data_IF_793158564170
#
_entry.id   IF_793158564170
#
_cell.length_a   1.000
_cell.length_b   1.000
_cell.length_c   1.000
_cell.angle_alpha   90.00
_cell.angle_beta   90.00
_cell.angle_gamma   90.00
#
_symmetry.space_group_name_H-M   'P 1'
#
loop_
_entity.id
_entity.type
_entity.pdbx_description
1 polymer ?
#
# COMPACT_ATOMS: atom_id res chain seq x y z
N UNK A 1 -6.76 -24.76 7.71
CA UNK A 1 -6.55 -25.35 6.33
C UNK A 1 -5.56 -26.20 6.61
N UNK A 2 -5.75 -27.34 5.88
CA UNK A 2 -4.60 -28.41 5.82
C UNK A 2 -3.96 -27.68 4.43
N UNK A 3 -2.24 -27.74 5.19
CA UNK A 3 -1.28 -27.16 4.58
C UNK A 3 -1.32 -27.59 3.16
N UNK A 4 -1.32 -29.38 3.15
CA UNK A 4 -0.88 -29.78 1.97
C UNK A 4 -2.31 -29.06 0.82
N UNK A 5 -2.86 -29.67 1.35
CA UNK A 5 -4.43 -29.50 0.28
C UNK A 5 -4.34 -27.80 -0.14
N UNK A 6 -3.76 -26.72 0.85
CA UNK A 6 -3.29 -25.40 -0.05
C UNK A 6 -2.35 -25.04 -0.65
N UNK A 7 -0.97 -25.82 -0.43
CA UNK A 7 -0.04 -26.28 -1.34
C UNK A 7 -0.48 -26.66 -2.81
N UNK A 8 -1.28 -27.69 -3.25
CA UNK A 8 -2.17 -28.61 -4.03
C UNK A 8 -2.66 -27.43 -5.25
N UNK A 9 -3.65 -26.74 -4.08
CA UNK A 9 -4.44 -25.79 -5.09
C UNK A 9 -3.56 -24.34 -5.37
N UNK A 10 -2.67 -24.12 -4.99
CA UNK A 10 -1.49 -23.00 -5.27
C UNK A 10 -1.07 -23.44 -6.62
N UNK A 11 -0.32 -24.98 -7.03
CA UNK A 11 0.32 -25.40 -7.58
C UNK A 11 -0.68 -25.98 -9.12
N UNK A 12 -1.66 -25.90 -8.59
CA UNK A 12 -2.42 -26.60 -9.92
C UNK A 12 -3.26 -24.64 -10.60
N UNK A 13 -3.36 -23.89 -9.16
CA UNK A 13 -3.69 -22.30 -9.96
C UNK A 13 -2.58 -22.14 -11.06
N UNK A 14 -1.15 -21.81 -10.19
CA UNK A 14 -0.35 -21.77 -11.07
C UNK A 14 0.11 -22.76 -12.46
N UNK A 15 -0.01 -24.15 -12.35
CA UNK A 15 0.08 -24.46 -13.86
C UNK A 15 -0.88 -23.99 -14.68
N UNK A 16 -2.59 -24.32 -14.47
CA UNK A 16 -3.30 -23.54 -15.46
C UNK A 16 -3.12 -22.01 -16.05
N UNK A 17 -2.66 -21.60 -14.85
CA UNK A 17 -2.66 -19.78 -15.59
C UNK A 17 -1.35 -19.92 -16.53
N UNK A 18 -0.24 -20.49 -16.45
CA UNK A 18 0.86 -20.15 -17.32
C UNK A 18 0.75 -21.04 -18.40
N UNK A 19 -0.42 -22.44 -18.53
CA UNK A 19 -0.73 -22.76 -19.77
C UNK A 19 -1.71 -21.88 -20.37
N UNK A 20 -2.64 -21.27 -20.10
CA UNK A 20 -3.43 -20.27 -20.49
C UNK A 20 -2.47 -19.17 -21.02
N UNK A 21 -1.86 -18.27 -20.05
CA UNK A 21 -0.98 -17.68 -20.29
C UNK A 21 0.09 -17.79 -21.98
N UNK A 22 0.72 -18.71 -22.02
CA UNK A 22 1.28 -19.32 -22.86
C UNK A 22 0.64 -20.22 -24.41
N UNK A 23 -0.44 -20.24 -24.09
CA UNK A 23 -1.32 -20.62 -25.34
C UNK A 23 -1.66 -19.25 -25.85
N UNK A 24 -2.10 -18.30 -25.24
CA UNK A 24 -2.77 -16.47 -25.49
C UNK A 24 -1.83 -15.81 -25.58
N UNK A 25 -0.46 -15.95 -25.60
CA UNK A 25 1.30 -15.01 -25.81
C UNK A 25 1.23 -14.43 -26.95
N UNK A 26 1.48 -15.70 -28.27
CA UNK A 26 1.39 -15.00 -28.83
C UNK A 26 0.51 -14.35 -29.97
N UNK A 27 -0.97 -14.75 -29.23
CA UNK A 27 -2.45 -13.56 -29.64
C UNK A 27 -2.25 -11.89 -28.82
N UNK A 28 -1.97 -11.68 -28.12
CA UNK A 28 -1.61 -10.07 -27.26
C UNK A 28 -0.90 -9.99 -28.38
N UNK A 29 -0.84 -8.40 -29.00
CA UNK A 29 0.02 -7.85 -30.07
C UNK A 29 0.55 -6.78 -28.93
N UNK A 30 0.78 -6.59 -27.21
CA UNK A 30 0.63 -5.66 -26.84
C UNK A 30 2.06 -6.50 -25.75
N UNK A 31 2.32 -7.62 -26.41
CA UNK A 31 3.26 -8.46 -25.86
C UNK A 31 4.33 -8.82 -26.78
N UNK A 32 5.67 -8.88 -26.70
CA UNK A 32 6.67 -9.27 -27.40
C UNK A 32 8.18 -9.76 -26.70
N UNK A 33 8.86 -10.53 -26.94
CA UNK A 33 9.99 -10.95 -26.32
C UNK A 33 11.06 -10.74 -27.42
N UNK A 34 12.16 -9.91 -26.82
CA UNK A 34 13.25 -9.46 -27.94
C UNK A 34 14.30 -9.60 -26.86
N UNK A 35 15.53 -9.89 -26.78
CA UNK A 35 16.62 -10.18 -26.81
C UNK A 35 16.43 -11.26 -24.90
N UNK A 36 15.20 -12.36 -25.39
CA UNK A 36 15.04 -13.11 -24.03
C UNK A 36 14.42 -12.31 -22.97
N UNK A 37 14.11 -10.80 -23.07
CA UNK A 37 13.26 -9.76 -22.34
C UNK A 37 11.88 -9.81 -22.85
N UNK A 38 11.32 -9.95 -21.51
CA UNK A 38 9.23 -9.55 -21.68
C UNK A 38 9.50 -7.54 -22.50
N UNK A 39 8.68 -7.23 -23.11
CA UNK A 39 8.72 -5.82 -24.14
C UNK A 39 7.14 -6.20 -23.72
N UNK A 40 6.76 -4.88 -22.84
CA UNK A 40 5.30 -4.60 -22.92
C UNK A 40 5.01 -3.39 -24.05
N UNK A 41 3.96 -3.33 -24.86
CA UNK A 41 3.88 -1.83 -25.65
C UNK A 41 3.20 -0.84 -24.76
N UNK A 42 3.95 0.32 -24.70
CA UNK A 42 3.25 1.01 -23.72
C UNK A 42 1.61 1.33 -23.67
N UNK A 43 1.10 1.86 -22.52
CA UNK A 43 0.12 2.49 -22.73
C UNK A 43 0.20 3.70 -23.24
N UNK A 44 -0.77 3.82 -24.25
CA UNK A 44 -0.96 5.21 -24.94
C UNK A 44 -1.35 5.64 -24.00
N UNK A 45 -1.20 6.98 -23.80
CA UNK A 45 -1.51 8.08 -22.48
C UNK A 45 -3.19 8.67 -23.81
N UNK A 46 -4.27 8.67 -23.20
CA UNK A 46 -5.33 9.39 -23.75
C UNK A 46 -5.01 11.25 -24.08
N UNK A 47 -5.38 11.54 -24.80
CA UNK A 47 -5.19 13.14 -24.32
C UNK A 47 -6.29 13.99 -23.14
N UNK A 48 -5.34 14.62 -22.20
CA UNK A 48 -6.20 15.62 -21.35
C UNK A 48 -6.95 16.17 -21.76
N UNK A 49 -8.58 16.28 -22.18
CA UNK A 49 -8.83 18.35 -22.63
C UNK A 49 -8.57 19.27 -21.54
N UNK A 50 -8.51 20.18 -21.91
CA UNK A 50 -7.87 21.30 -21.36
C UNK A 50 -9.09 21.54 -20.53
N UNK A 51 -9.77 21.24 -20.14
CA UNK A 51 -11.13 21.61 -19.27
C UNK A 51 -10.83 20.84 -17.91
N UNK A 52 -10.23 19.63 -18.49
CA UNK A 52 -9.70 18.71 -17.05
C UNK A 52 -8.52 19.41 -16.58
N UNK A 53 -7.26 19.63 -17.16
CA UNK A 53 -6.86 20.50 -16.63
C UNK A 53 -6.92 21.75 -15.86
N UNK A 54 -7.80 22.39 -16.35
CA UNK A 54 -8.32 23.64 -15.74
C UNK A 54 -9.34 22.69 -14.23
N UNK A 55 -9.74 21.74 -14.36
CA UNK A 55 -10.62 21.38 -13.07
C UNK A 55 -9.33 21.03 -12.32
N UNK A 56 -8.05 20.25 -12.68
CA UNK A 56 -7.23 19.86 -11.71
C UNK A 56 -6.76 21.22 -10.94
N UNK A 57 -5.98 22.21 -11.46
CA UNK A 57 -5.91 23.88 -10.78
C UNK A 57 -6.54 23.80 -10.57
N UNK A 58 -8.36 23.88 -10.47
CA UNK A 58 -8.77 24.87 -9.64
C UNK A 58 -9.10 23.56 -7.81
N UNK A 59 -9.53 22.70 -7.98
CA UNK A 59 -8.91 21.49 -6.67
C UNK A 59 -7.61 21.66 -6.37
N UNK A 60 -6.67 21.85 -6.70
CA UNK A 60 -5.51 21.45 -6.37
C UNK A 60 -4.92 23.18 -5.52
N UNK A 61 -6.02 24.08 -5.75
CA UNK A 61 -5.79 25.34 -5.29
C UNK A 61 -7.00 25.71 -3.42
N UNK A 62 -7.25 24.55 -3.80
CA UNK A 62 -8.69 24.38 -2.69
C UNK A 62 -8.41 22.99 -2.02
N UNK A 63 -7.76 22.23 -1.69
CA UNK A 63 -7.20 20.86 -1.32
C UNK A 63 -6.09 21.53 -0.15
N UNK A 64 -6.92 21.18 1.04
CA UNK A 64 -5.71 21.69 2.21
C UNK A 64 -4.20 20.97 2.00
N UNK A 65 -3.34 21.67 2.38
CA UNK A 65 -1.71 20.90 2.54
C UNK A 65 -2.14 20.17 3.77
N UNK A 66 -2.01 18.83 3.91
CA UNK A 66 -2.10 18.08 5.11
C UNK A 66 -1.35 17.36 4.54
N UNK A 67 0.01 16.84 5.36
CA UNK A 67 0.58 15.73 5.49
C UNK A 67 -0.09 13.45 5.22
N UNK A 68 0.07 13.03 5.02
CA UNK A 68 -0.48 12.15 4.91
C UNK A 68 -0.47 11.36 5.93
N UNK A 69 -0.12 11.16 6.95
CA UNK A 69 0.02 10.88 8.31
C UNK A 69 -1.10 11.56 9.28
N UNK A 70 -1.09 13.32 8.80
CA UNK A 70 -1.91 14.04 9.75
C UNK A 70 -3.43 13.95 9.45
N UNK A 71 -3.82 13.32 7.80
CA UNK A 71 -5.17 12.97 7.25
C UNK A 71 -5.80 11.94 8.10
N UNK A 72 -4.99 10.59 8.18
CA UNK A 72 -5.20 9.42 9.02
C UNK A 72 -5.58 9.76 10.90
N UNK A 73 -4.78 10.68 11.15
CA UNK A 73 -4.80 10.93 12.66
C UNK A 73 -5.97 11.57 12.90
N UNK A 74 -7.11 12.81 12.23
CA UNK A 74 -7.67 13.73 12.07
C UNK A 74 -8.88 12.45 11.71
N UNK A 75 -8.74 11.11 10.82
CA UNK A 75 -10.06 10.43 11.00
C UNK A 75 -9.79 9.67 12.04
N UNK A 76 -8.43 9.37 13.00
CA UNK A 76 -8.45 7.95 14.16
C UNK A 76 -9.20 8.94 15.49
N UNK A 77 -9.15 10.44 15.12
CA UNK A 77 -9.93 10.85 16.25
C UNK A 77 -11.62 11.50 16.04
N UNK A 78 -11.74 11.63 14.59
CA UNK A 78 -13.16 11.57 14.36
C UNK A 78 -13.90 10.17 14.65
N UNK A 79 -13.41 8.78 14.42
CA UNK A 79 -13.85 7.70 14.46
C UNK A 79 -13.47 7.10 15.75
N UNK A 80 -12.16 7.48 16.39
CA UNK A 80 -11.93 6.49 17.49
C UNK A 80 -11.52 4.94 17.14
N UNK A 81 -11.14 5.15 15.79
CA UNK A 81 -10.69 3.57 15.17
C UNK A 81 -9.56 2.93 15.90
N UNK A 82 -8.99 3.60 16.44
CA UNK A 82 -7.60 3.02 17.17
C UNK A 82 -7.89 2.57 18.50
N UNK A 83 -9.28 2.79 19.06
CA UNK A 83 -9.49 2.21 20.58
C UNK A 83 -10.04 0.69 20.35
N UNK A 84 -10.26 0.17 18.58
CA UNK A 84 -10.53 -0.89 18.93
C UNK A 84 -9.29 -1.58 18.30
N UNK A 85 -8.73 -1.32 18.32
CA UNK A 85 -7.13 -1.93 17.93
C UNK A 85 -6.42 -2.37 19.79
N UNK A 86 -6.82 -3.90 19.59
CA UNK A 86 -5.73 -4.01 21.33
C UNK A 86 -4.61 -4.42 21.30
N UNK A 87 -4.15 -3.58 21.87
CA UNK A 87 -2.89 -3.93 22.28
C UNK A 87 -2.46 -5.16 22.87
N UNK A 88 -1.61 -5.90 22.19
CA UNK A 88 -0.85 -7.24 22.63
C UNK A 88 -0.27 -7.42 23.66
N UNK A 89 0.50 -6.32 23.76
CA UNK A 89 1.43 -6.12 25.73
C UNK A 89 1.56 -4.98 26.43
N UNK A 90 1.01 -5.19 27.49
CA UNK A 90 0.95 -4.48 28.81
C UNK A 90 2.44 -3.40 28.65
N UNK A 91 3.48 -4.28 28.01
CA UNK A 91 4.44 -2.89 28.02
C UNK A 91 4.55 -2.19 26.98
N UNK A 92 3.80 -2.48 26.18
CA UNK A 92 3.66 -1.33 24.76
C UNK A 92 2.32 -0.39 25.25
N UNK A 93 1.61 -0.58 26.54
CA UNK A 93 0.74 0.95 26.56
C UNK A 93 1.52 1.44 26.93
N UNK A 94 3.26 1.66 27.55
CA UNK A 94 3.30 2.92 27.58
C UNK A 94 4.45 4.00 26.84
N UNK A 95 4.50 3.02 25.64
CA UNK A 95 4.98 3.71 24.71
C UNK A 95 3.90 5.28 23.88
N UNK A 96 4.63 6.55 24.53
CA UNK A 96 3.98 7.28 24.37
C UNK A 96 4.03 7.66 22.68
N UNK A 97 2.88 8.13 22.06
CA UNK A 97 2.81 8.20 20.54
C UNK A 97 1.98 7.32 20.11
N UNK A 98 2.04 6.17 20.64
CA UNK A 98 1.99 4.51 19.62
C UNK A 98 0.68 4.91 18.76
N UNK A 99 -0.26 5.72 18.40
CA UNK A 99 -1.04 6.09 17.99
C UNK A 99 -1.08 5.90 16.87
N UNK A 100 0.05 7.32 16.65
CA UNK A 100 0.56 8.19 15.73
C UNK A 100 1.35 6.99 14.96
N UNK A 101 2.33 6.65 15.36
CA UNK A 101 3.24 5.18 14.67
C UNK A 101 2.21 4.21 13.99
N UNK A 102 1.07 3.83 14.54
CA UNK A 102 0.36 2.76 14.01
C UNK A 102 -0.77 3.72 12.69
N UNK A 103 -1.35 4.89 12.73
CA UNK A 103 -1.36 5.56 11.66
C UNK A 103 -0.60 5.95 10.66
N UNK A 104 0.72 5.86 10.90
CA UNK A 104 1.80 6.41 10.01
C UNK A 104 1.51 4.74 9.23
N UNK A 105 1.98 3.38 9.81
CA UNK A 105 1.99 2.07 9.41
C UNK A 105 0.79 1.80 8.87
N UNK A 106 -0.31 1.91 8.96
CA UNK A 106 -1.76 1.82 8.53
C UNK A 106 -1.59 2.93 6.50
N UNK A 107 -1.27 4.20 6.61
CA UNK A 107 -1.46 4.78 5.53
C UNK A 107 -0.22 3.93 4.62
N UNK A 108 1.01 4.19 5.13
CA UNK A 108 1.97 3.27 4.71
C UNK A 108 1.86 2.14 3.23
N UNK A 109 1.07 0.80 4.21
CA UNK A 109 0.38 -0.47 3.65
C UNK A 109 -0.68 0.10 2.93
N UNK A 110 -1.85 1.01 3.20
CA UNK A 110 -3.29 1.05 2.60
C UNK A 110 -2.89 1.77 0.84
N UNK A 111 -1.62 2.90 0.94
CA UNK A 111 -1.54 3.58 -0.15
C UNK A 111 -0.04 3.10 -0.81
N UNK A 112 0.27 1.87 -0.40
CA UNK A 112 1.12 1.23 -1.14
C UNK A 112 2.72 2.10 -1.08
N UNK A 113 2.88 2.92 -0.16
CA UNK A 113 3.74 3.76 -0.31
C UNK A 113 5.44 3.77 0.60
N UNK A 114 5.30 2.41 1.38
CA UNK A 114 6.42 2.30 1.92
C UNK A 114 6.60 3.53 3.36
N UNK A 115 7.43 3.26 4.24
CA UNK A 115 7.69 4.15 5.33
C UNK A 115 8.27 5.66 4.72
N UNK A 116 9.47 5.23 3.55
CA UNK A 116 9.58 6.78 3.35
C UNK A 116 9.17 7.72 3.34
N UNK A 117 7.73 8.35 3.25
CA UNK A 117 7.07 9.45 2.93
C UNK A 117 6.59 9.67 4.34
N UNK A 118 6.35 9.25 5.41
CA UNK A 118 6.25 9.21 6.52
C UNK A 118 6.86 9.15 7.60
N UNK A 119 8.19 8.79 7.29
CA UNK A 119 9.49 8.97 8.34
C UNK A 119 9.83 10.21 8.65
N UNK A 120 9.56 10.67 10.20
CA UNK A 120 10.12 11.89 10.33
C UNK A 120 11.44 11.89 11.42
N UNK A 121 12.61 11.96 11.29
CA UNK A 121 13.76 11.98 12.27
C UNK A 121 13.46 12.52 13.45
N UNK A 122 13.25 13.50 13.34
CA UNK A 122 12.74 14.54 14.53
C UNK A 122 11.95 13.53 15.85
N UNK A 123 10.70 12.76 14.90
CA UNK A 123 9.66 12.48 15.37
C UNK A 123 9.57 11.61 16.08
N UNK A 124 9.74 11.21 17.61
CA UNK A 124 9.90 9.64 18.09
C UNK A 124 9.10 8.76 17.36
N UNK A 125 7.87 8.87 17.19
CA UNK A 125 6.89 8.15 16.85
C UNK A 125 6.72 7.67 15.26
N UNK A 126 7.59 8.69 14.55
CA UNK A 126 7.83 8.65 13.18
C UNK A 126 9.24 7.79 12.63
N UNK A 127 9.91 7.50 13.71
CA UNK A 127 11.32 7.30 12.89
C UNK A 127 11.43 5.71 12.56
N UNK A 128 11.60 5.30 11.71
CA UNK A 128 11.74 3.89 10.35
C UNK A 128 11.93 2.73 11.39
N UNK A 129 12.34 2.90 12.78
CA UNK A 129 12.73 1.75 13.60
C UNK A 129 11.72 1.07 14.18
N UNK A 130 10.89 2.36 14.73
CA UNK A 130 9.61 2.33 15.62
C UNK A 130 8.71 1.92 14.30
N UNK A 131 8.46 2.86 13.17
CA UNK A 131 7.58 1.93 12.21
C UNK A 131 7.62 0.66 12.15
N UNK A 132 8.86 -0.05 11.70
CA UNK A 132 9.26 -1.51 11.31
C UNK A 132 8.48 -2.13 12.72
N UNK A 133 9.06 -1.37 13.93
CA UNK A 133 8.25 -2.34 15.03
C UNK A 133 6.99 -2.38 15.10
N UNK A 134 6.05 -1.44 14.64
CA UNK A 134 4.52 -1.49 15.10
C UNK A 134 3.95 -2.38 13.73
N UNK A 135 4.76 -2.28 12.34
CA UNK A 135 4.69 -2.97 11.32
C UNK A 135 4.55 -4.76 12.01
N UNK A 136 5.55 -5.05 11.94
CA UNK A 136 6.07 -6.36 12.42
C UNK A 136 4.61 -6.95 14.28
N UNK A 137 4.22 -5.74 14.51
CA UNK A 137 2.98 -6.72 15.95
C UNK A 137 2.07 -6.55 15.03
N UNK A 138 1.43 -5.98 13.98
CA UNK A 138 0.22 -5.35 13.33
C UNK A 138 -0.18 -6.84 12.31
N UNK A 139 1.16 -7.55 11.52
CA UNK A 139 1.53 -8.83 10.90
C UNK A 139 1.19 -9.96 11.50
N UNK A 140 1.75 -9.81 13.32
CA UNK A 140 1.26 -11.02 13.41
C UNK A 140 0.25 -11.52 14.22
N UNK A 141 -1.22 -11.46 13.33
CA UNK A 141 -2.59 -11.65 14.14
C UNK A 141 -2.38 -12.63 12.95
#
# INVERSE_FOLDING_TARGET
>A
MDPATTLQNLVSKLDSTYRAVAQRFHLNPDITIEDERLKLTPLEKDEEPPSLEQLRKLFSKRLPRIELPELILEVANRTHFTEALTHISEKSARADDIDISLCAVLMAEACNTGFEPLIQPDVRALKRDRLSWVSQKLHSR
#
